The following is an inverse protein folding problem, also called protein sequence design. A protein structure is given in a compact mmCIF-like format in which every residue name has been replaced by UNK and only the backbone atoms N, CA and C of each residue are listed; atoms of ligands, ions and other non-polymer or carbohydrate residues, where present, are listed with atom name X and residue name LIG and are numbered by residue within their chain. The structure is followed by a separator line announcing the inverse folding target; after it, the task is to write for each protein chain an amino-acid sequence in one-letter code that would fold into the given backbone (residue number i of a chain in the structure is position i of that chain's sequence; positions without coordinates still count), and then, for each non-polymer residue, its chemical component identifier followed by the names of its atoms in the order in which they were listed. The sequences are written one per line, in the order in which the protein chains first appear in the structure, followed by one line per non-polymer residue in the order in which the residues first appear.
data_IF_868456922330
#
_entry.id   IF_868456922330
#
_cell.length_a   1.000
_cell.length_b   1.000
_cell.length_c   1.000
_cell.angle_alpha   90.00
_cell.angle_beta   90.00
_cell.angle_gamma   90.00
#
_symmetry.space_group_name_H-M   'P 1'
#
loop_
_entity.id
_entity.type
_entity.pdbx_description
1 polymer ?
#
# COMPACT_ATOMS: atom_id res chain seq x y z
N UNK A 1 35.19 9.44 -69.86
CA UNK A 1 33.74 9.82 -69.50
C UNK A 1 32.90 8.91 -68.89
N UNK A 2 32.58 9.18 -67.82
CA UNK A 2 31.96 8.64 -66.61
C UNK A 2 32.20 9.35 -65.46
N UNK A 3 31.83 10.58 -64.87
CA UNK A 3 31.94 11.05 -63.71
C UNK A 3 30.20 11.62 -63.44
N UNK A 4 29.72 10.62 -62.75
CA UNK A 4 28.42 12.07 -62.15
C UNK A 4 27.28 11.06 -61.76
N UNK A 5 27.27 10.27 -61.10
CA UNK A 5 25.64 9.46 -60.43
C UNK A 5 25.97 9.21 -59.30
N UNK A 6 26.38 10.09 -57.99
CA UNK A 6 26.55 9.25 -56.57
C UNK A 6 26.15 10.33 -55.90
N UNK A 7 25.21 11.21 -55.67
CA UNK A 7 25.03 12.43 -55.16
C UNK A 7 23.40 12.61 -54.35
N UNK A 8 22.53 12.04 -55.06
CA UNK A 8 21.30 12.38 -54.86
C UNK A 8 20.37 10.92 -53.77
N UNK A 9 20.92 10.59 -52.90
CA UNK A 9 20.19 8.96 -52.48
C UNK A 9 20.05 9.73 -51.07
N UNK A 10 21.00 10.58 -50.41
CA UNK A 10 21.15 10.76 -48.77
C UNK A 10 20.03 11.79 -48.29
N UNK A 11 19.13 12.42 -48.97
CA UNK A 11 18.65 13.44 -48.34
C UNK A 11 17.37 12.51 -48.30
N UNK A 12 16.72 11.85 -48.92
CA UNK A 12 15.15 10.78 -48.18
C UNK A 12 15.21 10.29 -47.36
N UNK A 13 16.09 10.41 -46.32
CA UNK A 13 15.70 9.71 -44.88
C UNK A 13 15.38 10.37 -43.82
N UNK A 14 15.57 11.52 -44.29
CA UNK A 14 15.12 12.80 -42.84
C UNK A 14 13.36 13.09 -42.67
N UNK A 15 12.54 12.62 -43.10
CA UNK A 15 11.29 13.54 -43.01
C UNK A 15 10.62 12.36 -42.38
N UNK A 16 10.81 11.01 -42.37
CA UNK A 16 10.12 10.22 -41.24
C UNK A 16 9.73 9.78 -39.73
N UNK A 17 10.50 11.33 -39.05
CA UNK A 17 10.75 11.84 -37.58
C UNK A 17 9.35 12.00 -37.41
N UNK A 18 8.58 11.53 -37.77
CA UNK A 18 6.69 11.71 -37.54
C UNK A 18 6.88 12.24 -35.61
N UNK A 19 6.68 13.64 -35.36
CA UNK A 19 6.25 13.94 -33.70
C UNK A 19 6.11 12.92 -33.11
N UNK A 20 6.97 12.01 -31.89
CA UNK A 20 6.53 10.83 -31.40
C UNK A 20 5.80 11.38 -30.29
N UNK A 21 4.31 11.00 -30.47
CA UNK A 21 3.14 11.49 -29.35
C UNK A 21 3.70 11.31 -28.41
N UNK A 22 3.81 12.35 -27.86
CA UNK A 22 3.58 12.35 -25.90
C UNK A 22 2.65 11.29 -25.87
N UNK A 23 3.17 10.50 -25.35
CA UNK A 23 1.87 9.75 -24.83
C UNK A 23 1.19 10.13 -23.40
N UNK A 24 -0.19 10.37 -23.88
CA UNK A 24 -1.16 11.29 -22.84
C UNK A 24 -1.01 10.58 -21.45
N UNK A 25 -0.75 11.42 -20.61
CA UNK A 25 -0.50 11.06 -19.17
C UNK A 25 -1.82 10.45 -18.52
N UNK A 26 -1.78 9.67 -18.10
CA UNK A 26 -3.37 9.36 -17.19
C UNK A 26 -3.70 10.70 -16.40
N UNK A 27 -3.02 11.52 -15.86
CA UNK A 27 -3.77 12.77 -15.04
C UNK A 27 -4.18 13.40 -16.19
N UNK A 28 -4.21 13.36 -17.33
CA UNK A 28 -5.11 14.26 -18.48
C UNK A 28 -6.48 13.69 -18.82
N UNK A 29 -6.09 12.15 -18.63
CA UNK A 29 -7.29 11.04 -18.94
C UNK A 29 -8.18 10.82 -17.72
N UNK A 30 -7.81 11.17 -16.23
CA UNK A 30 -8.46 10.87 -15.17
C UNK A 30 -9.28 12.72 -15.72
N UNK A 31 -8.49 13.64 -15.77
CA UNK A 31 -9.36 14.95 -16.05
C UNK A 31 -10.47 14.96 -16.83
N UNK A 32 -10.08 14.29 -17.68
CA UNK A 32 -11.43 14.53 -19.10
C UNK A 32 -12.05 13.50 -18.70
N UNK A 33 -12.06 12.29 -17.99
CA UNK A 33 -12.68 11.11 -17.37
C UNK A 33 -13.56 12.18 -16.19
N UNK A 34 -13.11 13.14 -15.31
CA UNK A 34 -13.70 13.50 -14.69
C UNK A 34 -13.99 12.62 -13.07
N UNK A 35 -13.50 11.57 -13.27
CA UNK A 35 -13.45 10.51 -12.08
C UNK A 35 -12.18 9.83 -11.78
N UNK A 36 -11.77 9.48 -10.74
CA UNK A 36 -10.81 8.50 -10.29
C UNK A 36 -11.43 7.14 -9.88
N UNK A 37 -10.43 6.37 -10.52
CA UNK A 37 -10.53 4.40 -9.91
C UNK A 37 -9.21 4.05 -9.11
N UNK A 38 -9.78 3.75 -8.05
CA UNK A 38 -8.89 3.34 -7.00
C UNK A 38 -8.98 1.68 -6.47
N UNK A 39 -8.05 0.84 -6.86
CA UNK A 39 -7.68 -0.43 -5.91
C UNK A 39 -8.04 0.63 -4.60
N UNK A 40 -8.50 -0.52 -3.73
CA UNK A 40 -8.66 -0.47 -2.20
C UNK A 40 -9.11 -2.38 -1.93
N UNK A 41 -8.16 -2.32 -0.22
CA UNK A 41 -9.08 -3.73 -0.02
C UNK A 41 -10.36 -2.95 1.05
N UNK A 42 -11.30 -4.19 1.16
CA UNK A 42 -12.40 -3.89 1.95
C UNK A 42 -12.48 -4.33 3.33
N UNK A 43 -11.61 -5.38 3.96
CA UNK A 43 -11.10 -5.60 4.98
C UNK A 43 -10.41 -5.82 5.85
N UNK A 44 -9.47 -4.46 5.98
CA UNK A 44 -7.94 -4.02 6.14
C UNK A 44 -8.63 -2.90 7.30
N UNK A 45 -9.59 -2.88 8.34
CA UNK A 45 -9.76 -2.43 9.33
C UNK A 45 -8.34 -1.75 10.35
N UNK A 46 -8.38 -0.26 10.49
CA UNK A 46 -9.46 0.75 10.43
C UNK A 46 -8.63 1.41 8.79
N UNK A 47 -8.09 1.20 7.82
CA UNK A 47 -7.35 1.67 6.50
C UNK A 47 -8.17 1.48 5.67
N UNK A 48 -8.71 0.04 5.36
CA UNK A 48 -10.03 0.08 4.17
C UNK A 48 -10.62 -0.69 4.53
N UNK A 49 -11.92 -0.83 5.06
CA UNK A 49 -12.85 -1.93 5.66
C UNK A 49 -14.70 -1.62 5.32
N UNK A 50 -15.17 -2.26 4.86
CA UNK A 50 -16.57 -2.27 5.14
C UNK A 50 -16.80 -2.35 6.42
N UNK A 51 -18.00 -1.48 6.96
CA UNK A 51 -18.78 -0.92 8.06
C UNK A 51 -19.84 -2.01 8.30
N UNK A 52 -20.32 -1.91 9.36
CA UNK A 52 -21.55 -2.25 9.77
C UNK A 52 -22.90 -2.24 9.14
N UNK A 53 -22.73 -0.99 8.31
CA UNK A 53 -23.42 -0.08 7.90
C UNK A 53 -23.66 -0.63 6.31
N UNK A 54 -22.40 -1.39 5.82
CA UNK A 54 -22.14 -1.70 4.44
C UNK A 54 -21.16 -0.88 3.75
N UNK A 55 -21.04 0.14 4.43
CA UNK A 55 -20.19 1.00 3.84
C UNK A 55 -18.86 1.07 4.08
N UNK A 56 -18.09 1.60 2.76
CA UNK A 56 -16.37 1.38 2.74
C UNK A 56 -16.24 2.53 2.95
N UNK A 57 -15.32 2.50 4.31
CA UNK A 57 -14.54 3.07 5.06
C UNK A 57 -13.06 3.04 5.51
N UNK A 58 -12.99 4.21 5.67
CA UNK A 58 -10.70 3.73 6.53
C UNK A 58 -10.53 4.97 6.06
N UNK A 59 -8.81 4.91 6.98
CA UNK A 59 -7.97 5.82 6.44
C UNK A 59 -7.58 6.21 5.00
N UNK A 60 -7.45 4.73 4.40
CA UNK A 60 -6.46 5.20 2.86
C UNK A 60 -8.33 5.45 1.39
N UNK A 61 -9.43 5.21 2.66
CA UNK A 61 -10.94 5.65 1.76
C UNK A 61 -11.16 7.39 1.65
N UNK A 62 -10.34 7.69 3.19
CA UNK A 62 -10.35 9.25 3.28
C UNK A 62 -9.66 10.11 2.41
N UNK A 63 -8.92 9.24 2.38
CA UNK A 63 -7.42 9.82 1.55
C UNK A 63 -7.83 10.10 -0.08
N UNK A 64 -8.24 8.91 -0.39
CA UNK A 64 -9.01 9.01 -1.61
C UNK A 64 -10.01 9.83 -2.29
N UNK A 65 -10.98 10.01 -1.37
CA UNK A 65 -12.15 10.99 -1.42
C UNK A 65 -10.98 12.56 -1.19
N UNK A 66 -10.25 12.88 -0.59
CA UNK A 66 -9.64 13.97 -0.51
C UNK A 66 -8.84 14.26 -1.97
N UNK A 67 -8.26 13.14 -2.22
CA UNK A 67 -7.57 13.47 -3.76
C UNK A 67 -8.34 13.63 -5.35
N UNK A 68 -9.63 13.00 -4.76
CA UNK A 68 -10.64 13.07 -5.84
C UNK A 68 -11.28 14.81 -5.41
N UNK A 69 -10.97 15.03 -4.18
CA UNK A 69 -11.67 16.94 -4.03
C UNK A 69 -10.64 17.76 -4.84
N UNK A 70 -9.79 17.12 -4.29
CA UNK A 70 -8.35 18.54 -4.75
C UNK A 70 -7.81 18.24 -6.21
N UNK A 71 -8.19 16.96 -6.90
CA UNK A 71 -8.33 16.74 -8.72
C UNK A 71 -9.33 17.25 -9.40
N UNK A 72 -10.29 17.25 -8.51
CA UNK A 72 -11.67 17.12 -9.29
C UNK A 72 -13.00 18.02 -8.56
N UNK A 73 -12.27 18.38 -7.83
CA UNK A 73 -13.54 19.82 -7.00
C UNK A 73 -14.33 18.86 -6.35
N UNK A 74 -14.93 17.61 -6.38
CA UNK A 74 -15.37 16.47 -5.54
C UNK A 74 -14.98 15.49 -5.03
N UNK A 75 -15.07 15.11 -3.94
CA UNK A 75 -14.60 14.09 -3.29
C UNK A 75 -15.43 12.38 -3.40
N UNK A 76 -16.76 12.72 -4.10
CA UNK A 76 -17.58 11.36 -4.74
C UNK A 76 -17.30 11.04 -6.19
N UNK A 77 -16.14 11.52 -6.98
CA UNK A 77 -15.48 11.67 -8.17
C UNK A 77 -14.46 10.56 -7.95
N UNK A 78 -14.65 9.26 -7.01
CA UNK A 78 -13.82 7.97 -6.62
C UNK A 78 -14.71 7.06 -6.73
N UNK A 79 -14.01 6.01 -8.00
CA UNK A 79 -14.91 4.39 -7.89
C UNK A 79 -13.82 3.47 -7.51
N UNK A 80 -14.14 2.71 -6.33
CA UNK A 80 -13.13 1.98 -5.78
C UNK A 80 -13.42 0.65 -6.47
N UNK A 81 -12.38 -0.17 -6.50
CA UNK A 81 -11.95 -1.43 -7.34
C UNK A 81 -11.78 -2.49 -6.32
N UNK A 82 -12.21 -2.75 -5.86
CA UNK A 82 -11.69 -3.88 -4.30
C UNK A 82 -10.78 -5.02 -4.96
N UNK A 83 -9.92 -5.06 -4.11
CA UNK A 83 -8.86 -5.98 -4.66
C UNK A 83 -8.06 -7.15 -3.59
N UNK A 84 -7.59 -8.34 -3.95
CA UNK A 84 -7.64 -9.64 -3.41
C UNK A 84 -5.41 -8.59 -3.14
N UNK A 85 -4.66 -9.11 -2.33
CA UNK A 85 -3.81 -8.92 -1.96
C UNK A 85 -2.77 -9.45 -3.48
N UNK A 86 -2.72 -10.67 -4.28
CA UNK A 86 -2.37 -10.68 -5.20
C UNK A 86 -2.78 -10.06 -6.47
N UNK A 87 -4.00 -10.07 -6.99
CA UNK A 87 -4.55 -8.56 -7.73
C UNK A 87 -4.22 -7.64 -7.84
N UNK A 88 -3.82 -6.78 -6.71
CA UNK A 88 -3.70 -5.48 -7.08
C UNK A 88 -2.81 -4.65 -7.73
N UNK A 89 -1.65 -5.06 -7.93
CA UNK A 89 -0.67 -5.33 -9.11
C UNK A 89 -0.93 -5.46 -10.60
N UNK A 90 -1.64 -6.32 -10.61
CA UNK A 90 -2.46 -6.55 -12.10
C UNK A 90 -3.18 -5.66 -12.09
N UNK A 91 -4.27 -5.16 -11.43
CA UNK A 91 -5.24 -4.31 -11.66
C UNK A 91 -4.57 -2.34 -12.42
N UNK A 92 -3.62 -2.44 -11.40
CA UNK A 92 -2.66 -1.35 -11.98
C UNK A 92 -2.08 -1.26 -13.44
N UNK A 93 -1.07 -2.30 -13.38
CA UNK A 93 -0.18 -2.79 -14.28
C UNK A 93 -1.36 -2.32 -15.87
N UNK A 94 -2.44 -3.48 -15.51
CA UNK A 94 -3.35 -3.44 -16.65
C UNK A 94 -4.31 -2.27 -17.55
N UNK A 95 -4.10 -0.92 -16.29
CA UNK A 95 -4.84 0.25 -16.23
C UNK A 95 -6.28 -0.23 -15.97
N UNK A 96 -6.69 -1.44 -15.28
CA UNK A 96 -7.93 -1.33 -14.50
C UNK A 96 -8.08 -0.07 -13.53
N UNK A 97 -7.16 0.56 -12.82
CA UNK A 97 -7.45 1.25 -11.57
C UNK A 97 -5.92 2.45 -12.09
N UNK A 98 -6.28 3.55 -11.97
CA UNK A 98 -5.41 4.56 -11.64
C UNK A 98 -4.06 4.80 -10.81
N UNK A 99 -4.62 4.12 -9.47
CA UNK A 99 -3.73 3.81 -8.41
C UNK A 99 -4.29 3.24 -7.61
N UNK A 100 -3.56 2.45 -6.53
CA UNK A 100 -3.77 1.91 -5.62
C UNK A 100 -3.22 1.99 -4.00
N UNK A 101 -4.61 2.64 -3.54
CA UNK A 101 -4.47 2.04 -1.69
C UNK A 101 -5.01 0.89 -0.74
N UNK A 102 -3.93 0.53 -0.54
CA UNK A 102 -3.99 -1.20 -0.42
C UNK A 102 -2.75 -1.67 0.97
N UNK A 103 -2.77 -0.65 1.87
CA UNK A 103 -1.67 -1.33 2.74
C UNK A 103 -0.16 -1.69 2.13
N UNK A 104 0.37 -1.04 1.36
CA UNK A 104 1.43 -1.88 0.43
C UNK A 104 2.76 -0.94 0.62
N UNK A 105 3.54 -2.31 1.53
CA UNK A 105 4.51 -1.60 1.78
C UNK A 105 5.72 -1.94 0.78
N UNK A 106 6.38 -0.23 0.40
CA UNK A 106 7.56 -0.33 -0.68
C UNK A 106 8.54 -1.60 -0.32
N UNK A 107 9.43 -2.07 -1.23
CA UNK A 107 9.98 -3.25 -1.35
C UNK A 107 11.20 -2.72 -2.95
N UNK A 108 12.04 -3.43 -2.68
CA UNK A 108 13.14 -2.84 -3.78
C UNK A 108 12.39 -4.04 -5.07
N UNK A 109 12.18 -4.95 -4.37
CA UNK A 109 12.19 -5.93 -5.26
C UNK A 109 10.49 -5.87 -5.95
N UNK A 110 9.73 -5.07 -5.13
CA UNK A 110 8.19 -4.77 -5.92
C UNK A 110 8.59 -3.67 -6.94
N UNK A 111 9.86 -2.54 -6.38
CA UNK A 111 9.60 -1.37 -7.33
C UNK A 111 10.24 -1.54 -8.48
N UNK A 112 10.72 -2.68 -9.03
CA UNK A 112 11.41 -3.72 -10.36
C UNK A 112 9.95 -3.17 -11.24
N UNK A 113 8.75 -3.50 -11.02
CA UNK A 113 7.37 -3.58 -11.48
C UNK A 113 6.22 -2.75 -11.69
N UNK A 114 6.58 -1.66 -10.21
CA UNK A 114 5.27 -0.63 -9.94
C UNK A 114 5.99 0.13 -9.41
N UNK A 115 5.49 1.31 -9.60
CA UNK A 115 5.65 2.43 -9.03
C UNK A 115 5.63 2.68 -8.00
N UNK A 116 5.92 3.58 -6.70
CA UNK A 116 5.86 3.62 -5.64
C UNK A 116 6.06 5.82 -5.00
N UNK A 117 4.44 6.45 -4.56
CA UNK A 117 4.93 7.76 -4.01
C UNK A 117 5.94 7.47 -3.02
N UNK A 118 6.13 8.68 -2.43
CA UNK A 118 7.04 8.46 -0.80
C UNK A 118 5.29 8.44 0.01
N UNK A 119 5.79 7.52 0.85
CA UNK A 119 5.12 6.96 1.95
C UNK A 119 4.15 7.96 2.65
N UNK A 120 2.49 7.63 2.46
CA UNK A 120 2.13 8.18 3.27
C UNK A 120 1.30 7.63 4.82
N UNK A 121 2.15 6.58 5.30
CA UNK A 121 2.09 5.51 6.30
C UNK A 121 3.41 5.23 6.88
N UNK A 122 3.68 5.45 7.94
CA UNK A 122 5.05 4.58 8.96
C UNK A 122 4.34 3.46 9.43
N UNK A 123 4.45 2.33 9.40
CA UNK A 123 3.79 1.03 9.95
C UNK A 123 4.62 0.15 10.62
N UNK A 124 4.51 -0.82 10.99
CA UNK A 124 5.52 -2.54 11.44
C UNK A 124 4.60 -3.30 11.19
N UNK A 125 5.32 -4.37 11.56
CA UNK A 125 4.98 -5.76 11.26
C UNK A 125 4.26 -6.22 12.73
N UNK A 126 3.54 -6.85 13.11
CA UNK A 126 2.73 -6.84 14.13
C UNK A 126 2.64 -8.69 14.20
N UNK A 127 2.67 -9.29 15.20
CA UNK A 127 2.07 -10.70 15.68
C UNK A 127 1.34 -10.70 16.26
N UNK A 128 -0.24 -10.94 16.04
CA UNK A 128 -1.25 -10.81 17.22
C UNK A 128 -1.31 -12.43 17.19
N UNK A 129 -1.67 -13.23 18.48
CA UNK A 129 -1.95 -14.56 19.26
C UNK A 129 -3.22 -14.63 20.09
N UNK A 130 -3.88 -15.60 20.00
CA UNK A 130 -4.72 -15.91 21.14
C UNK A 130 -4.04 -15.83 22.98
N UNK A 131 -4.14 -15.11 23.92
CA UNK A 131 -4.27 -15.34 24.93
C UNK A 131 -4.03 -16.76 25.64
N UNK A 132 -5.32 -17.76 24.99
CA UNK A 132 -4.78 -18.43 26.14
C UNK A 132 -3.47 -20.06 25.27
N UNK A 133 -3.19 -19.31 23.94
CA UNK A 133 -2.01 -19.79 23.28
C UNK A 133 -0.58 -20.01 24.34
N UNK A 134 -0.56 -19.10 25.41
CA UNK A 134 0.32 -18.75 25.90
C UNK A 134 1.67 -18.87 25.84
N UNK A 135 2.01 -17.99 24.29
CA UNK A 135 3.24 -17.71 23.76
C UNK A 135 3.56 -16.19 24.00
N UNK A 136 4.19 -15.82 24.50
CA UNK A 136 4.80 -13.84 24.77
C UNK A 136 5.83 -13.64 24.10
N UNK A 137 6.83 -14.46 23.43
CA UNK A 137 7.55 -13.84 21.70
C UNK A 137 7.37 -14.84 20.83
N UNK A 138 7.55 -14.19 19.86
CA UNK A 138 7.55 -14.83 18.61
C UNK A 138 8.04 -16.15 18.04
N UNK A 139 9.71 -15.95 18.84
CA UNK A 139 10.29 -17.41 18.86
C UNK A 139 9.61 -18.27 19.56
N UNK A 140 8.18 -18.38 20.28
CA UNK A 140 8.28 -19.78 21.12
C UNK A 140 7.00 -20.13 19.86
N UNK A 141 6.59 -19.69 18.69
CA UNK A 141 6.33 -19.91 17.81
C UNK A 141 6.78 -21.08 16.67
N UNK A 142 8.00 -21.13 17.21
CA UNK A 142 8.69 -21.61 16.20
C UNK A 142 8.67 -23.43 16.31
N UNK A 143 7.83 -24.01 16.25
CA UNK A 143 7.31 -25.29 16.72
C UNK A 143 6.19 -25.86 15.84
N UNK A 144 6.47 -26.87 15.29
CA UNK A 144 5.44 -27.78 14.40
C UNK A 144 4.11 -28.01 15.17
N UNK A 145 3.79 -27.89 16.37
CA UNK A 145 2.54 -27.64 16.78
C UNK A 145 1.66 -26.45 16.87
N UNK A 146 2.22 -25.73 16.60
CA UNK A 146 1.37 -24.11 15.94
C UNK A 146 1.32 -23.93 15.00
N UNK A 147 0.49 -23.24 14.41
CA UNK A 147 0.30 -23.20 13.16
C UNK A 147 -0.32 -21.11 13.24
N UNK A 148 0.29 -20.99 12.17
CA UNK A 148 1.01 -19.38 12.05
C UNK A 148 0.21 -18.69 10.92
N UNK A 149 -0.85 -18.16 10.43
CA UNK A 149 -1.16 -17.38 9.50
C UNK A 149 -0.93 -15.96 9.07
N UNK A 150 -0.38 -16.34 7.80
CA UNK A 150 0.16 -15.39 7.21
C UNK A 150 -0.45 -14.83 5.67
N UNK A 151 -0.23 -13.50 5.35
CA UNK A 151 -0.67 -13.23 4.29
C UNK A 151 -0.07 -14.01 2.63
N UNK A 152 -0.91 -14.30 1.90
CA UNK A 152 0.08 -15.35 0.90
C UNK A 152 0.55 -14.77 0.08
N UNK A 153 1.82 -13.31 0.13
CA UNK A 153 2.27 -12.96 -0.30
C UNK A 153 4.01 -12.56 -0.01
N UNK A 154 4.75 -12.96 -1.17
CA UNK A 154 6.04 -13.69 -1.08
C UNK A 154 6.83 -12.74 -0.01
N UNK A 155 6.98 -11.97 0.33
CA UNK A 155 8.02 -11.11 1.53
C UNK A 155 7.38 -11.63 3.27
N UNK A 156 6.13 -12.33 3.13
CA UNK A 156 5.53 -12.66 4.27
C UNK A 156 6.25 -13.79 4.36
N UNK A 157 5.87 -14.67 2.87
CA UNK A 157 6.52 -16.27 3.44
C UNK A 157 7.94 -16.11 3.80
N UNK A 158 8.59 -15.41 3.05
CA UNK A 158 10.06 -15.32 2.72
C UNK A 158 10.35 -15.21 4.68
N UNK A 159 9.96 -14.70 5.40
CA UNK A 159 10.37 -13.66 6.69
C UNK A 159 9.58 -14.83 7.10
N UNK A 160 8.81 -15.82 7.52
CA UNK A 160 8.68 -16.43 8.17
C UNK A 160 9.14 -17.61 7.98
N UNK A 161 9.38 -18.20 7.05
CA UNK A 161 10.36 -19.16 6.64
C UNK A 161 11.79 -19.02 7.35
N UNK A 162 12.19 -17.42 7.28
CA UNK A 162 13.61 -17.26 7.52
C UNK A 162 13.04 -17.49 9.71
N UNK A 163 12.32 -16.67 10.54
CA UNK A 163 12.26 -16.91 11.62
C UNK A 163 11.45 -18.01 12.32
N UNK A 164 10.81 -18.58 11.51
CA UNK A 164 10.01 -19.38 11.95
C UNK A 164 9.78 -20.33 11.25
N UNK A 165 11.20 -21.84 10.72
CA UNK A 165 11.30 -22.71 10.00
C UNK A 165 9.97 -23.75 10.39
N UNK A 166 9.99 -24.17 11.66
CA UNK A 166 9.60 -25.16 12.03
C UNK A 166 7.78 -25.09 12.06
N UNK A 167 7.10 -23.62 12.11
CA UNK A 167 5.92 -23.33 12.35
C UNK A 167 5.04 -23.93 11.00
N UNK A 168 3.82 -24.31 11.49
CA UNK A 168 2.98 -24.59 10.16
C UNK A 168 2.62 -23.37 9.73
N UNK A 169 2.35 -23.09 8.26
CA UNK A 169 2.00 -21.99 7.97
C UNK A 169 0.83 -22.30 7.33
N UNK A 170 -0.37 -21.19 7.49
CA UNK A 170 -1.55 -21.36 6.83
C UNK A 170 -1.55 -19.51 5.79
N UNK A 171 -1.77 -19.86 4.63
CA UNK A 171 -1.40 -19.02 3.45
C UNK A 171 -3.01 -18.74 3.40
N UNK A 172 -3.28 -17.27 3.69
CA UNK A 172 -4.18 -16.64 3.59
C UNK A 172 -4.44 -15.32 2.68
N UNK A 173 -5.64 -14.86 1.97
CA UNK A 173 -5.69 -13.58 0.79
C UNK A 173 -6.10 -12.57 1.38
N UNK A 174 -6.67 -12.33 2.78
CA UNK A 174 -7.11 -10.88 3.28
C UNK A 174 -6.69 -10.94 4.48
N UNK A 175 -6.72 -9.54 5.33
CA UNK A 175 -6.21 -9.48 6.99
C UNK A 175 -7.82 -9.88 7.72
N UNK A 176 -8.66 -10.28 7.28
CA UNK A 176 -10.18 -10.38 7.78
C UNK A 176 -10.12 -12.30 7.68
N UNK A 177 -9.47 -12.79 7.13
CA UNK A 177 -9.54 -14.03 7.13
C UNK A 177 -8.13 -14.64 7.91
N UNK A 178 -7.12 -14.10 7.88
CA UNK A 178 -6.11 -14.20 9.12
C UNK A 178 -6.53 -14.35 10.46
N UNK A 179 -7.79 -12.58 10.76
CA UNK A 179 -7.88 -12.59 11.87
C UNK A 179 -8.91 -13.66 12.37
N UNK A 180 -9.84 -14.29 11.58
CA UNK A 180 -10.66 -15.11 11.66
C UNK A 180 -10.07 -16.75 12.06
N UNK A 181 -9.18 -17.22 11.21
CA UNK A 181 -8.15 -18.32 11.45
C UNK A 181 -7.70 -18.11 12.64
N UNK A 182 -7.21 -17.33 13.34
CA UNK A 182 -6.68 -17.15 14.82
C UNK A 182 -8.32 -17.15 16.14
N UNK A 183 -9.21 -16.38 15.58
CA UNK A 183 -10.52 -16.00 16.17
C UNK A 183 -11.01 -17.90 16.44
N UNK A 184 -10.98 -18.11 15.22
CA UNK A 184 -12.21 -20.00 15.19
C UNK A 184 -10.66 -20.89 16.23
N UNK A 185 -9.71 -20.76 16.25
CA UNK A 185 -8.35 -21.81 16.90
C UNK A 185 -8.15 -22.50 15.59
N UNK A 186 -7.99 -21.53 14.13
CA UNK A 186 -7.58 -22.38 13.23
C UNK A 186 -5.57 -22.32 13.36
N UNK A 187 -5.63 -21.01 13.93
CA UNK A 187 -3.91 -20.93 13.66
C UNK A 187 -3.54 -20.53 15.56
N UNK A 188 -2.71 -20.00 15.70
CA UNK A 188 -2.45 -19.53 17.31
C UNK A 188 -2.26 -18.26 17.06
N UNK A 189 -1.11 -18.05 15.75
CA UNK A 189 -0.91 -16.18 15.83
C UNK A 189 -1.13 -15.73 14.25
N UNK A 190 -1.15 -15.06 14.02
CA UNK A 190 -0.85 -14.41 12.64
C UNK A 190 -0.19 -12.76 12.48
N UNK A 191 0.27 -12.32 11.46
CA UNK A 191 0.91 -11.58 11.36
C UNK A 191 0.24 -10.39 10.45
N UNK A 192 0.58 -9.45 10.89
CA UNK A 192 -0.39 -7.89 9.96
C UNK A 192 0.29 -6.83 10.62
N UNK A 193 -0.07 -5.81 9.37
CA UNK A 193 0.59 -4.33 9.68
C UNK A 193 -0.06 -3.98 11.16
N UNK A 194 0.83 -2.76 12.18
CA UNK A 194 0.08 -2.48 13.05
C UNK A 194 -0.73 -1.50 13.22
N UNK A 195 -1.10 -1.01 12.29
CA UNK A 195 -2.43 -0.64 12.83
C UNK A 195 -4.18 -1.38 12.62
N UNK A 196 -3.93 -2.24 11.65
CA UNK A 196 -4.78 -3.40 11.52
C UNK A 196 -4.94 -4.17 12.79
N UNK A 197 -3.40 -4.28 13.72
CA UNK A 197 -3.27 -5.50 14.73
C UNK A 197 -3.69 -4.39 16.19
N UNK A 198 -3.50 -3.00 15.68
CA UNK A 198 -4.03 -2.06 16.94
C UNK A 198 -5.50 -2.24 16.86
N UNK A 199 -5.81 -2.49 16.03
CA UNK A 199 -8.12 -2.45 15.57
C UNK A 199 -8.07 -3.82 16.15
N UNK A 200 -7.65 -5.13 16.12
CA UNK A 200 -8.06 -6.12 16.39
C UNK A 200 -7.91 -6.72 17.98
N UNK A 201 -6.48 -6.12 17.84
CA UNK A 201 -6.16 -6.21 19.80
C UNK A 201 -7.68 -5.26 20.58
N UNK A 202 -7.64 -4.17 20.35
CA UNK A 202 -8.50 -3.19 20.66
C UNK A 202 -9.84 -3.84 20.71
N UNK A 203 -10.82 -4.16 19.42
CA UNK A 203 -11.44 -4.93 19.97
C UNK A 203 -12.12 -6.61 20.15
N UNK A 204 -10.98 -6.75 20.29
CA UNK A 204 -10.64 -8.38 21.10
C UNK A 204 -10.17 -8.60 22.08
N UNK A 205 -10.33 -8.55 23.42
CA UNK A 205 -9.89 -9.15 25.08
C UNK A 205 -8.97 -9.81 25.06
N UNK A 206 -9.56 -11.09 24.11
CA UNK A 206 -8.50 -12.66 24.01
C UNK A 206 -7.57 -12.76 22.99
N UNK A 207 -7.13 -11.93 22.54
CA UNK A 207 -6.01 -11.53 21.59
C UNK A 207 -4.91 -10.54 22.55
N UNK A 208 -3.67 -11.19 21.76
CA UNK A 208 -2.41 -10.36 22.28
C UNK A 208 -1.54 -9.96 21.34
N UNK A 209 -0.84 -8.97 21.48
CA UNK A 209 0.47 -8.94 20.92
C UNK A 209 1.20 -9.48 20.83
N UNK A 210 2.34 -10.63 20.73
CA UNK A 210 3.69 -10.70 20.80
C UNK A 210 4.99 -10.27 20.70
N UNK A 211 5.65 -10.13 21.38
CA UNK A 211 6.97 -9.23 21.46
C UNK A 211 8.06 -10.05 20.36
N UNK A 212 8.11 -8.90 19.52
CA UNK A 212 8.69 -9.57 18.16
C UNK A 212 10.47 -9.04 18.77
N UNK A 213 11.02 -8.31 19.79
CA UNK A 213 12.45 -7.97 19.88
C UNK A 213 13.59 -8.84 19.44
N UNK A 214 14.12 -8.12 18.53
CA UNK A 214 15.47 -9.07 18.12
C UNK A 214 15.27 -10.23 17.05
N UNK A 215 14.43 -9.75 16.71
CA UNK A 215 13.77 -10.76 15.20
C UNK A 215 13.86 -9.59 13.93
N UNK A 216 13.98 -10.82 12.66
CA UNK A 216 13.03 -9.48 11.80
C UNK A 216 11.59 -9.34 11.29
N UNK A 217 10.92 -9.79 12.38
CA UNK A 217 9.50 -8.75 12.68
C UNK A 217 9.73 -7.33 13.04
N UNK A 218 10.52 -7.20 14.19
CA UNK A 218 11.04 -5.57 14.50
C UNK A 218 11.47 -5.29 14.10
N UNK A 219 10.82 -4.16 12.64
CA UNK A 219 11.09 -3.00 11.95
C UNK A 219 10.35 -2.63 11.66
N UNK A 220 10.27 -0.83 11.22
CA UNK A 220 9.44 -0.13 10.41
C UNK A 220 9.14 -0.72 9.23
N UNK A 221 8.16 -0.30 8.52
CA UNK A 221 7.20 -0.37 7.07
C UNK A 221 7.09 0.88 6.92
N UNK A 222 7.02 1.20 5.49
CA UNK A 222 6.57 2.15 4.74
C UNK A 222 5.04 2.07 3.95
N UNK A 223 4.09 1.97 3.86
CA UNK A 223 3.35 2.14 2.86
C UNK A 223 2.94 3.53 2.12
N UNK A 224 2.86 3.04 0.87
CA UNK A 224 2.86 4.20 -0.47
C UNK A 224 1.61 4.12 -1.13
N UNK A 225 0.97 4.81 -1.87
CA UNK A 225 0.57 4.68 -3.20
C UNK A 225 1.14 3.78 -3.69
N UNK A 226 0.83 2.73 -4.80
CA UNK A 226 1.13 1.93 -5.82
C UNK A 226 0.41 2.55 -7.34
N UNK A 227 1.36 2.60 -8.36
CA UNK A 227 1.11 3.07 -9.38
C UNK A 227 1.09 2.29 -10.72
N UNK A 228 1.16 2.36 -11.73
CA UNK A 228 1.85 1.77 -13.33
C UNK A 228 2.76 2.44 -13.82
N UNK A 229 3.73 1.85 -13.97
CA UNK A 229 5.14 2.92 -13.71
C UNK A 229 5.49 3.56 -15.14
N UNK A 230 5.83 4.26 -15.27
CA UNK A 230 6.09 5.12 -16.77
C UNK A 230 5.80 6.57 -17.10
N UNK A 231 4.51 6.73 -16.18
CA UNK A 231 3.50 8.47 -16.48
C UNK A 231 4.95 8.87 -15.06
N UNK A 232 5.30 9.91 -15.58
CA UNK A 232 6.10 10.30 -14.79
C UNK A 232 5.22 11.55 -14.23
N UNK A 233 4.17 12.50 -15.06
CA UNK A 233 3.13 13.26 -14.41
C UNK A 233 2.06 13.25 -13.86
N UNK A 234 1.86 11.77 -13.44
CA UNK A 234 0.66 11.38 -13.01
C UNK A 234 1.18 10.95 -11.71
N UNK A 235 2.50 10.09 -11.52
CA UNK A 235 3.15 9.78 -10.12
C UNK A 235 3.65 11.15 -10.03
N UNK A 236 4.16 12.28 -10.46
CA UNK A 236 4.71 13.52 -9.56
C UNK A 236 3.51 14.30 -8.56
N UNK A 237 1.89 14.19 -9.53
CA UNK A 237 1.06 14.62 -8.86
C UNK A 237 1.00 14.27 -7.76
N UNK A 238 0.91 12.32 -7.46
CA UNK A 238 0.51 11.93 -6.52
C UNK A 238 1.58 11.73 -5.05
N UNK A 239 2.58 12.12 -5.59
CA UNK A 239 3.59 12.19 -4.73
C UNK A 239 4.05 13.55 -4.22
N UNK A 240 3.86 14.68 -4.91
CA UNK A 240 3.56 15.73 -4.46
C UNK A 240 2.17 15.57 -3.03
N UNK A 241 1.49 15.43 -3.78
CA UNK A 241 -0.14 15.39 -3.13
C UNK A 241 0.50 14.58 -1.81
N UNK A 242 0.77 13.54 -1.62
CA UNK A 242 1.32 12.63 -0.31
C UNK A 242 2.38 13.43 0.63
N UNK A 243 3.26 14.22 -0.34
CA UNK A 243 4.44 15.09 0.61
C UNK A 243 3.40 16.75 1.31
N UNK A 244 2.26 17.18 0.97
CA UNK A 244 1.32 18.11 1.15
C UNK A 244 1.24 17.84 2.39
N UNK A 245 0.27 16.49 2.60
CA UNK A 245 -0.03 15.53 3.44
C UNK A 245 0.52 14.92 4.90
N UNK A 246 1.52 14.81 4.59
CA UNK A 246 2.86 14.65 5.21
C UNK A 246 3.52 15.94 6.33
N UNK A 247 4.01 17.02 5.36
CA UNK A 247 4.61 17.55 6.07
C UNK A 247 4.45 18.97 5.73
N UNK A 248 3.12 19.37 4.46
CA UNK A 248 2.55 20.44 4.61
C UNK A 248 1.31 21.08 4.34
N UNK A 249 0.50 21.56 3.23
CA UNK A 249 -0.44 22.08 3.75
C UNK A 249 -1.63 22.08 3.86
N UNK A 250 -1.53 19.78 3.96
CA UNK A 250 -2.52 19.15 4.41
C UNK A 250 -2.34 18.20 5.63
N UNK A 251 -1.52 18.87 6.16
CA UNK A 251 -0.97 18.32 7.58
C UNK A 251 -2.14 18.23 8.72
N UNK A 252 -2.59 19.29 8.98
CA UNK A 252 -3.93 19.16 9.81
C UNK A 252 -4.85 17.91 9.54
N UNK A 253 -5.24 17.55 8.11
CA UNK A 253 -6.36 16.55 7.49
C UNK A 253 -5.72 15.12 7.70
N UNK A 254 -4.38 15.18 7.36
CA UNK A 254 -3.45 13.73 8.52
C UNK A 254 -3.45 13.79 9.53
N UNK A 255 -3.70 14.57 10.26
CA UNK A 255 -3.88 14.97 12.40
C UNK A 255 -5.09 13.78 12.54
N UNK A 256 -5.99 15.04 11.66
CA UNK A 256 -7.66 14.56 11.75
C UNK A 256 -8.10 12.66 11.88
N UNK A 257 -7.50 11.94 10.65
CA UNK A 257 -7.22 11.03 10.28
C UNK A 257 -7.14 10.13 10.81
N UNK A 258 -5.53 10.47 11.39
CA UNK A 258 -4.61 9.77 12.23
C UNK A 258 -5.48 9.46 13.74
N UNK A 259 -6.29 10.33 14.50
CA UNK A 259 -7.28 10.44 15.37
C UNK A 259 -8.08 9.81 15.20
N UNK A 260 -8.96 9.82 13.66
CA UNK A 260 -9.96 9.28 13.45
C UNK A 260 -10.13 7.55 13.50
N UNK A 261 -8.94 7.45 12.89
CA UNK A 261 -9.07 6.04 12.58
C UNK A 261 -7.63 5.31 13.48
N UNK A 262 -6.77 5.43 13.29
CA UNK A 262 -5.41 5.05 14.16
C UNK A 262 -5.75 5.32 15.86
N UNK A 263 -6.75 5.85 16.09
CA UNK A 263 -6.56 6.15 17.43
C UNK A 263 -5.28 7.18 18.04
N UNK A 264 -4.79 7.90 17.77
CA UNK A 264 -3.51 8.47 18.30
C UNK A 264 -3.22 9.75 17.16
N UNK A 265 -1.92 10.13 17.40
CA UNK A 265 -1.36 11.42 16.53
C UNK A 265 -0.11 10.81 15.48
N UNK A 266 -0.20 11.43 14.36
CA UNK A 266 0.56 11.39 13.52
C UNK A 266 1.98 11.33 14.08
N UNK A 267 3.45 11.03 13.66
CA UNK A 267 4.45 11.94 13.71
C UNK A 267 4.63 13.34 13.73
N UNK A 268 4.97 14.00 14.38
CA UNK A 268 5.01 15.08 14.53
C UNK A 268 5.81 15.94 13.08
N UNK A 269 5.24 17.02 12.28
CA UNK A 269 5.31 17.37 11.09
C UNK A 269 7.31 17.53 10.95
N UNK A 270 7.67 17.18 9.98
CA UNK A 270 8.67 17.41 9.28
C UNK A 270 9.29 18.96 9.31
N UNK A 271 9.08 19.88 9.52
CA UNK A 271 9.85 21.19 9.22
C UNK A 271 11.35 20.84 8.85
N UNK A 272 12.12 21.51 7.63
CA UNK A 272 12.93 21.84 7.95
C UNK A 272 13.50 23.02 8.87
N UNK A 273 14.04 22.59 9.89
CA UNK A 273 14.36 23.93 10.69
C UNK A 273 15.77 24.11 10.25
N UNK A 274 15.76 25.50 9.48
CA UNK A 274 16.71 26.63 8.78
C UNK A 274 17.77 26.50 9.87
N UNK A 275 17.65 26.46 11.43
CA UNK A 275 18.26 27.73 12.70
C UNK A 275 19.03 26.52 13.14
N UNK A 276 18.80 25.02 12.93
CA UNK A 276 19.92 23.95 13.60
C UNK A 276 21.15 23.69 12.86
N UNK A 277 21.24 24.55 11.84
CA UNK A 277 23.03 24.26 10.48
C UNK A 277 23.38 25.44 10.43
#
# INVERSE_FOLDING_TARGET
MYRGLSFSLLLACLWLSGPAGAQESLLDTVLKRDKLIVATYSTSPPLAYVDDNGKLVGFEIDMAHEIAKDLLGDPEKVEFVVVQSDGRFPAALSGKVDFGLCSTTIYPDRAVRIAFTRPYLDTGGSIIARKDAGIKHVKELNDPKFTYAILNVPPAIARAKLVLPQVKQLLLDSPSALFLAVKTGRAQAFAIDKPIADYYEGENPDLVRLDVSGTPFDFVFQDAIFLKPGDFKWWLFLDTWVGELRGGSRYERYVEWYRKWLKRDPPPQRFYDYNKY
#
